data_IF_106381713015
#
_entry.id   IF_106381713015
#
_cell.length_a   1.000
_cell.length_b   1.000
_cell.length_c   1.000
_cell.angle_alpha   90.00
_cell.angle_beta   90.00
_cell.angle_gamma   90.00
#
_symmetry.space_group_name_H-M   'P 1'
#
loop_
_entity.id
_entity.type
_entity.pdbx_description
1 polymer ?
#
# COMPACT_ATOMS: atom_id res chain seq x y z
N UNK A 1 -23.14 4.40 22.15
CA UNK A 1 -22.05 3.08 21.94
C UNK A 1 -21.03 3.49 21.90
N UNK A 2 -20.39 2.57 23.31
CA UNK A 2 -18.97 2.72 23.79
C UNK A 2 -18.07 2.36 22.55
N UNK A 3 -16.88 3.72 22.86
CA UNK A 3 -15.45 3.05 21.96
C UNK A 3 -15.07 1.94 21.25
N UNK A 4 -14.99 0.88 22.63
CA UNK A 4 -15.07 -0.50 21.86
C UNK A 4 -16.20 -0.93 21.40
N UNK A 5 -17.23 -0.88 21.32
CA UNK A 5 -17.82 -1.14 20.71
C UNK A 5 -18.18 -1.25 18.95
N UNK A 6 -17.65 0.36 18.89
CA UNK A 6 -18.05 0.91 17.76
C UNK A 6 -16.76 0.30 16.91
N UNK A 7 -15.40 0.26 17.49
CA UNK A 7 -14.05 -0.54 16.89
C UNK A 7 -14.19 -1.40 16.70
N UNK A 8 -15.24 -2.83 17.48
CA UNK A 8 -15.25 -3.96 16.99
C UNK A 8 -16.39 -4.37 15.95
N UNK A 9 -17.34 -3.23 15.67
CA UNK A 9 -17.63 -3.01 14.11
C UNK A 9 -17.03 -2.85 13.52
N UNK A 10 -16.62 -1.62 13.46
CA UNK A 10 -15.45 -1.29 11.96
C UNK A 10 -14.46 -2.14 11.70
N UNK A 11 -13.96 -3.03 12.96
CA UNK A 11 -12.96 -4.51 12.75
C UNK A 11 -13.42 -5.73 11.79
N UNK A 12 -14.95 -5.50 12.04
CA UNK A 12 -15.88 -6.82 12.00
C UNK A 12 -16.19 -6.55 10.64
N UNK A 13 -16.56 -4.86 10.19
CA UNK A 13 -16.94 -4.62 8.70
C UNK A 13 -16.01 -4.61 7.90
N UNK A 14 -14.71 -4.24 8.38
CA UNK A 14 -12.65 -3.81 7.66
C UNK A 14 -12.85 -5.62 7.04
N UNK A 15 -12.55 -6.42 7.67
CA UNK A 15 -12.33 -7.64 7.42
C UNK A 15 -13.32 -8.47 6.40
N UNK A 16 -14.92 -8.42 6.89
CA UNK A 16 -15.53 -8.82 5.99
C UNK A 16 -15.71 -8.80 4.56
N UNK A 17 -15.33 -6.91 4.22
CA UNK A 17 -15.51 -6.53 3.32
C UNK A 17 -14.14 -7.05 2.42
N UNK A 18 -13.07 -6.52 3.02
CA UNK A 18 -11.68 -6.88 2.26
C UNK A 18 -11.17 -8.34 2.11
N UNK A 19 -12.13 -9.62 2.94
CA UNK A 19 -11.68 -10.90 2.61
C UNK A 19 -13.15 -10.74 2.06
N UNK A 20 -14.16 -10.54 1.61
CA UNK A 20 -15.11 -11.20 1.06
C UNK A 20 -14.98 -10.91 -0.60
N UNK A 21 -14.16 -9.55 -0.53
CA UNK A 21 -13.44 -9.55 -1.80
C UNK A 21 -12.47 -10.31 -2.76
N UNK A 22 -11.61 -10.63 -1.76
CA UNK A 22 -10.58 -11.97 -2.49
C UNK A 22 -11.22 -13.33 -2.38
N UNK A 23 -12.25 -13.51 -1.00
CA UNK A 23 -12.99 -14.45 -1.39
C UNK A 23 -13.76 -15.15 -2.49
N UNK A 24 -14.91 -13.88 -3.36
CA UNK A 24 -15.19 -13.88 -3.74
C UNK A 24 -14.39 -13.98 -5.53
N UNK A 25 -13.69 -12.95 -5.93
CA UNK A 25 -12.47 -13.05 -6.63
C UNK A 25 -12.02 -15.20 -6.98
N UNK A 26 -11.41 -15.59 -5.89
CA UNK A 26 -11.07 -16.78 -6.06
C UNK A 26 -12.03 -17.44 -6.10
N UNK A 27 -13.37 -17.38 -6.07
CA UNK A 27 -14.22 -18.52 -6.05
C UNK A 27 -15.04 -18.17 -7.60
N UNK A 28 -14.68 -17.10 -8.05
CA UNK A 28 -15.19 -16.48 -9.76
C UNK A 28 -14.09 -17.18 -10.87
N UNK A 29 -12.89 -17.30 -9.85
CA UNK A 29 -12.06 -18.03 -11.12
C UNK A 29 -10.88 -16.95 -11.30
N UNK A 30 -11.21 -15.89 -10.92
CA UNK A 30 -10.24 -14.48 -10.97
C UNK A 30 -9.10 -14.39 -10.67
N UNK A 31 -8.65 -15.14 -9.32
CA UNK A 31 -7.57 -15.54 -8.66
C UNK A 31 -5.72 -15.68 -9.71
N UNK A 32 -6.09 -16.84 -10.14
CA UNK A 32 -5.27 -17.02 -11.36
C UNK A 32 -5.21 -16.18 -12.37
N UNK A 33 -5.57 -15.59 -12.79
CA UNK A 33 -5.34 -14.51 -14.01
C UNK A 33 -4.59 -13.05 -13.24
N UNK A 34 -3.18 -12.93 -14.00
CA UNK A 34 -2.40 -12.23 -13.19
C UNK A 34 -2.96 -10.82 -13.70
N UNK A 35 -3.97 -10.61 -14.73
CA UNK A 35 -4.67 -9.06 -14.92
C UNK A 35 -5.59 -8.77 -14.31
N UNK A 36 -6.36 -9.90 -13.28
CA UNK A 36 -7.13 -9.34 -12.33
C UNK A 36 -6.71 -9.38 -10.66
N UNK A 37 -5.09 -9.68 -10.67
CA UNK A 37 -4.27 -10.18 -9.34
C UNK A 37 -4.04 -8.43 -8.82
N UNK A 38 -3.20 -7.91 -9.97
CA UNK A 38 -3.72 -5.98 -8.98
C UNK A 38 -4.73 -5.06 -8.42
N UNK A 39 -5.93 -5.68 -9.22
CA UNK A 39 -7.03 -4.60 -9.29
C UNK A 39 -7.80 -5.74 -8.26
N UNK A 40 -7.90 -6.64 -8.05
CA UNK A 40 -8.68 -7.40 -6.66
C UNK A 40 -7.79 -7.23 -5.36
N UNK A 41 -6.52 -6.76 -5.45
CA UNK A 41 -5.66 -6.15 -4.30
C UNK A 41 -5.82 -5.24 -4.10
N UNK A 42 -5.92 -3.73 -4.56
CA UNK A 42 -6.40 -2.69 -5.10
C UNK A 42 -7.67 -2.54 -4.20
N UNK A 43 -8.70 -3.54 -5.04
CA UNK A 43 -10.39 -3.65 -3.91
C UNK A 43 -10.65 -4.10 -3.25
N UNK A 44 -9.25 -4.94 -2.60
CA UNK A 44 -9.31 -5.27 -0.61
C UNK A 44 -8.92 -4.42 0.11
N UNK A 45 -7.91 -3.54 -0.29
CA UNK A 45 -7.83 -2.32 0.82
C UNK A 45 -8.70 -1.13 0.68
N UNK A 46 -9.65 -1.25 -0.08
CA UNK A 46 -10.99 -0.46 0.44
C UNK A 46 -11.65 -0.76 1.44
N UNK A 47 -11.22 -1.64 1.78
CA UNK A 47 -12.32 -2.54 2.70
C UNK A 47 -12.58 -1.93 4.34
N UNK A 48 -11.43 -0.93 4.83
CA UNK A 48 -10.81 -0.25 5.83
C UNK A 48 -12.23 1.11 5.79
N UNK A 49 -11.73 1.68 5.17
CA UNK A 49 -12.27 2.85 4.04
C UNK A 49 -14.21 3.30 4.50
N UNK A 50 -14.70 1.60 3.68
CA UNK A 50 -15.70 1.30 3.42
C UNK A 50 -16.34 1.06 4.46
N UNK A 51 -15.69 0.52 5.38
CA UNK A 51 -16.12 0.16 6.72
C UNK A 51 -16.44 1.81 7.82
N UNK A 52 -15.09 2.37 7.54
CA UNK A 52 -15.37 3.72 8.66
C UNK A 52 -16.31 4.82 8.14
N UNK A 53 -17.00 4.61 6.45
CA UNK A 53 -17.65 5.70 6.24
C UNK A 53 -19.18 4.65 6.90
N UNK A 54 -19.27 3.35 6.68
CA UNK A 54 -20.73 2.61 7.18
C UNK A 54 -20.72 3.16 8.88
N UNK A 55 -19.70 2.87 9.44
CA UNK A 55 -20.04 3.24 10.85
C UNK A 55 -19.68 4.78 11.08
N UNK A 56 -19.15 5.62 10.46
CA UNK A 56 -19.73 7.14 10.60
C UNK A 56 -21.26 7.63 10.21
N UNK A 57 -21.78 6.94 9.30
CA UNK A 57 -22.75 6.91 8.91
C UNK A 57 -23.79 6.23 9.75
N UNK A 58 -23.98 5.52 10.30
CA UNK A 58 -24.47 4.74 11.05
C UNK A 58 -24.61 4.97 12.81
N UNK A 59 -23.04 5.43 13.35
CA UNK A 59 -23.02 5.65 14.52
C UNK A 59 -23.04 7.24 14.93
N UNK A 60 -22.44 8.17 13.96
CA UNK A 60 -21.81 9.31 14.16
C UNK A 60 -23.38 10.58 13.91
N UNK A 61 -23.77 11.64 14.99
CA UNK A 61 -24.32 12.57 14.24
C UNK A 61 -23.68 13.74 12.86
N UNK A 62 -24.94 14.03 12.32
CA UNK A 62 -24.81 14.23 10.78
C UNK A 62 -23.31 15.58 10.99
N UNK A 63 -23.36 16.29 11.99
CA UNK A 63 -22.11 17.36 11.94
C UNK A 63 -20.84 16.69 12.43
N UNK A 64 -20.87 15.81 13.15
CA UNK A 64 -19.06 15.07 13.61
C UNK A 64 -18.96 13.95 12.46
N UNK A 65 -19.42 13.99 11.36
CA UNK A 65 -18.98 13.28 10.45
C UNK A 65 -17.40 13.35 10.01
N UNK A 66 -17.39 14.46 9.76
CA UNK A 66 -15.57 14.88 9.01
C UNK A 66 -14.88 14.95 9.86
N UNK A 67 -14.93 15.19 11.62
CA UNK A 67 -14.34 14.64 12.45
C UNK A 67 -13.73 13.29 12.84
N UNK A 68 -14.89 12.27 13.01
CA UNK A 68 -15.37 11.27 13.18
C UNK A 68 -14.06 10.45 12.12
N UNK A 69 -14.01 10.96 10.22
CA UNK A 69 -13.48 10.35 9.86
C UNK A 69 -12.20 10.50 9.74
N UNK A 70 -11.55 11.75 10.40
CA UNK A 70 -10.34 11.96 10.40
C UNK A 70 -9.85 13.11 9.74
N UNK A 71 -10.92 13.70 9.07
CA UNK A 71 -10.26 14.63 7.94
C UNK A 71 -9.81 15.95 8.02
N UNK A 72 -8.86 15.75 8.59
CA UNK A 72 -7.93 17.17 9.07
C UNK A 72 -6.65 17.12 8.52
N UNK A 73 -6.31 18.24 7.79
CA UNK A 73 -4.74 18.46 7.23
C UNK A 73 -4.50 19.49 7.99
N UNK A 74 -2.94 18.93 8.97
CA UNK A 74 -2.07 19.79 9.03
C UNK A 74 -0.67 19.34 9.42
N UNK A 75 -0.15 19.99 8.02
CA UNK A 75 1.69 19.72 7.82
C UNK A 75 2.21 19.59 9.21
N UNK A 76 2.66 18.59 9.32
CA UNK A 76 4.09 18.56 10.34
C UNK A 76 5.16 18.03 10.57
N UNK A 77 6.15 17.85 11.60
CA UNK A 77 7.08 17.27 11.26
C UNK A 77 7.40 15.52 10.43
N UNK A 78 6.43 15.45 11.46
CA UNK A 78 5.82 13.59 10.83
C UNK A 78 5.85 12.90 9.76
N UNK A 79 4.95 13.98 8.84
CA UNK A 79 5.44 13.85 7.19
C UNK A 79 6.53 13.21 6.42
N UNK A 80 7.37 14.27 6.90
CA UNK A 80 8.67 14.03 6.46
C UNK A 80 9.60 12.82 7.43
N UNK A 81 8.80 13.00 8.36
CA UNK A 81 9.73 11.43 9.15
C UNK A 81 9.16 9.75 8.79
N UNK A 82 7.54 10.05 8.31
CA UNK A 82 6.70 8.90 7.85
C UNK A 82 7.58 8.49 6.69
N UNK A 83 7.90 9.92 5.80
CA UNK A 83 8.42 9.40 4.40
C UNK A 83 10.24 8.95 4.62
N UNK A 84 10.83 9.61 5.68
CA UNK A 84 12.27 9.06 5.53
C UNK A 84 12.53 7.81 6.29
N UNK A 85 11.49 7.33 7.27
CA UNK A 85 12.20 6.39 7.47
C UNK A 85 12.16 4.88 7.49
N UNK A 86 11.28 5.15 6.17
CA UNK A 86 10.74 3.52 5.56
C UNK A 86 11.94 3.10 4.90
N UNK A 87 12.65 4.37 4.08
CA UNK A 87 13.75 4.65 3.40
C UNK A 87 14.64 4.43 4.39
N UNK A 88 14.95 4.79 5.41
CA UNK A 88 16.73 4.44 6.48
C UNK A 88 16.05 3.20 6.76
N UNK A 89 15.03 2.12 7.13
CA UNK A 89 14.79 0.91 7.48
C UNK A 89 15.12 0.47 6.03
N UNK A 90 14.86 0.70 4.84
CA UNK A 90 15.36 -0.18 3.87
C UNK A 90 17.03 0.01 3.58
N UNK A 91 17.48 1.09 3.49
CA UNK A 91 18.80 1.21 3.15
C UNK A 91 19.90 0.46 4.62
N UNK A 92 19.11 0.49 5.59
CA UNK A 92 19.50 -0.30 6.54
C UNK A 92 19.22 -1.85 6.94
N UNK A 93 18.72 -2.34 6.02
CA UNK A 93 18.08 -3.66 6.04
C UNK A 93 19.20 -4.21 4.74
N UNK A 94 19.39 -3.29 3.48
CA UNK A 94 20.65 -4.10 2.62
C UNK A 94 21.86 -3.78 3.40
N UNK A 95 22.40 -2.64 3.91
CA UNK A 95 23.41 -2.75 4.75
C UNK A 95 23.68 -3.45 5.40
N UNK A 96 22.75 -4.47 6.52
CA UNK A 96 22.94 -5.23 7.34
C UNK A 96 22.63 -6.65 6.92
N UNK A 97 22.30 -6.85 5.38
CA UNK A 97 22.49 -8.01 4.59
C UNK A 97 23.92 -8.20 4.00
N UNK A 98 24.15 -7.39 3.88
CA UNK A 98 25.70 -7.49 3.01
C UNK A 98 26.82 -7.36 4.54
N UNK A 99 26.37 -6.34 5.41
CA UNK A 99 27.66 -6.66 6.74
C UNK A 99 27.14 -8.12 7.84
N UNK A 100 26.01 -8.95 7.87
CA UNK A 100 25.84 -10.08 8.23
C UNK A 100 25.62 -11.57 7.33
N UNK A 101 25.99 -11.23 6.18
CA UNK A 101 25.85 -12.29 5.34
C UNK A 101 26.84 -13.15 4.45
N UNK A 102 27.08 -13.74 3.51
CA UNK A 102 28.15 -13.78 2.38
C UNK A 102 27.59 -13.14 1.27
N UNK A 103 26.54 -12.03 0.86
CA UNK A 103 25.89 -11.77 -0.17
C UNK A 103 26.40 -10.55 -0.45
N UNK A 104 26.64 -9.90 -1.47
CA UNK A 104 27.24 -8.39 -2.04
C UNK A 104 26.08 -7.88 -2.61
N UNK A 105 26.40 -6.17 -2.64
CA UNK A 105 25.78 -5.07 -3.34
C UNK A 105 25.81 -5.82 -4.80
N UNK A 106 24.51 -5.84 -5.40
CA UNK A 106 24.15 -5.61 -6.43
C UNK A 106 23.26 -4.19 -7.03
N UNK A 107 23.85 -4.11 -8.34
CA UNK A 107 23.10 -2.58 -8.61
C UNK A 107 21.61 -2.55 -9.49
N UNK A 108 20.80 -1.77 -8.98
CA UNK A 108 18.93 -2.34 -8.61
C UNK A 108 18.98 -2.55 -9.73
N UNK A 109 19.67 -1.70 -10.71
CA UNK A 109 19.43 -1.89 -12.38
C UNK A 109 19.44 -3.11 -13.13
N UNK A 110 21.01 -3.35 -12.78
CA UNK A 110 21.59 -5.07 -12.84
C UNK A 110 20.50 -5.72 -12.82
N UNK A 111 20.22 -6.10 -11.29
CA UNK A 111 19.34 -6.80 -10.67
C UNK A 111 18.23 -7.08 -11.54
N UNK A 112 17.41 -5.77 -11.74
CA UNK A 112 16.02 -5.97 -12.59
C UNK A 112 16.29 -6.81 -13.79
N UNK A 113 17.79 -6.26 -14.54
CA UNK A 113 17.94 -6.59 -15.89
C UNK A 113 18.26 -8.33 -15.76
N UNK A 114 18.47 -9.18 -14.67
CA UNK A 114 18.93 -10.69 -15.08
C UNK A 114 17.67 -10.62 -13.99
N UNK A 115 16.90 -10.37 -13.39
CA UNK A 115 15.45 -11.44 -13.65
C UNK A 115 14.44 -10.83 -14.33
N UNK A 116 14.69 -9.63 -15.32
CA UNK A 116 13.81 -9.98 -16.68
C UNK A 116 14.23 -11.24 -17.65
N UNK A 117 15.45 -11.14 -17.89
CA UNK A 117 15.81 -12.27 -18.93
C UNK A 117 16.10 -13.53 -17.90
N UNK A 118 16.20 -13.60 -16.74
CA UNK A 118 15.32 -14.87 -16.37
C UNK A 118 14.17 -15.66 -16.41
N UNK A 119 13.05 -14.26 -16.89
CA UNK A 119 12.07 -14.39 -16.84
C UNK A 119 11.17 -14.95 -18.18
N UNK A 120 12.63 -15.02 -19.18
CA UNK A 120 12.47 -14.77 -20.78
C UNK A 120 11.79 -13.39 -21.08
N UNK A 121 12.15 -12.51 -20.71
CA UNK A 121 11.57 -11.28 -21.43
C UNK A 121 12.58 -10.42 -21.96
N UNK A 122 11.92 -10.14 -23.26
CA UNK A 122 13.09 -9.45 -24.26
C UNK A 122 13.11 -7.68 -23.63
N UNK A 123 14.20 -7.44 -23.45
CA UNK A 123 14.68 -5.62 -22.87
C UNK A 123 15.09 -5.13 -24.43
N UNK A 124 15.39 -5.34 -25.09
CA UNK A 124 15.88 -4.84 -26.27
C UNK A 124 14.17 -3.91 -26.97
N UNK A 125 13.24 -4.02 -26.63
CA UNK A 125 12.40 -2.76 -26.41
C UNK A 125 12.19 -1.87 -24.97
N UNK A 126 12.79 -2.28 -24.37
CA UNK A 126 12.25 -1.37 -22.96
C UNK A 126 13.37 -0.33 -23.28
N UNK A 127 12.83 1.09 -22.79
CA UNK A 127 13.45 2.06 -22.50
C UNK A 127 14.74 2.09 -21.71
N UNK A 128 15.91 2.22 -22.44
CA UNK A 128 17.01 2.50 -21.55
C UNK A 128 17.05 2.50 -20.03
N UNK A 129 16.24 3.80 -19.44
CA UNK A 129 16.10 4.18 -18.71
C UNK A 129 14.96 3.45 -18.11
N UNK A 130 14.36 2.47 -17.98
CA UNK A 130 13.42 1.29 -17.29
C UNK A 130 13.91 0.55 -16.35
N UNK A 131 15.89 0.31 -16.56
CA UNK A 131 16.71 -0.45 -16.05
C UNK A 131 17.65 0.28 -15.45
N UNK A 132 17.46 1.88 -15.45
CA UNK A 132 18.55 2.49 -14.59
C UNK A 132 18.53 2.78 -13.31
N UNK A 133 19.72 2.42 -11.87
CA UNK A 133 19.42 2.52 -10.61
C UNK A 133 18.70 3.67 -10.15
N UNK A 134 18.97 4.55 -11.12
CA UNK A 134 18.73 5.97 -10.36
C UNK A 134 17.21 6.35 -10.85
N UNK A 135 17.03 5.82 -12.26
CA UNK A 135 15.39 5.42 -12.37
C UNK A 135 14.40 4.49 -11.76
N UNK A 136 14.39 3.96 -11.16
CA UNK A 136 13.97 2.90 -10.14
C UNK A 136 13.99 3.44 -9.31
N UNK A 137 15.34 4.10 -8.41
CA UNK A 137 15.28 4.19 -7.16
C UNK A 137 14.19 5.71 -6.96
N UNK A 138 14.15 6.70 -7.90
CA UNK A 138 13.34 7.86 -8.28
C UNK A 138 12.01 7.30 -8.38
N UNK A 139 12.12 5.93 -8.70
CA UNK A 139 10.39 5.75 -9.29
C UNK A 139 9.82 5.51 -8.13
N UNK A 140 10.59 4.84 -7.09
CA UNK A 140 10.35 4.14 -5.69
C UNK A 140 9.79 5.26 -4.67
N UNK A 141 10.83 5.94 -4.80
CA UNK A 141 11.06 6.97 -3.50
C UNK A 141 10.07 8.07 -3.54
N UNK A 142 9.72 8.65 -4.82
CA UNK A 142 8.61 9.70 -5.20
C UNK A 142 7.40 9.47 -6.00
N UNK A 143 7.07 8.41 -6.98
CA UNK A 143 6.32 8.01 -7.94
C UNK A 143 5.71 7.44 -7.16
N UNK A 144 6.09 5.77 -6.76
CA UNK A 144 5.86 4.86 -5.72
C UNK A 144 4.67 5.49 -4.77
N UNK A 145 5.55 6.23 -3.58
CA UNK A 145 4.88 7.45 -2.60
C UNK A 145 3.46 8.40 -3.24
N UNK A 146 4.24 8.85 -4.71
CA UNK A 146 2.66 9.63 -5.37
C UNK A 146 1.63 8.80 -5.75
N UNK A 147 1.96 7.45 -6.13
CA UNK A 147 0.92 6.97 -6.16
C UNK A 147 -0.17 6.37 -5.90
N UNK A 148 0.59 5.65 -4.73
CA UNK A 148 0.40 4.84 -3.71
C UNK A 148 -0.69 6.04 -2.48
N UNK A 149 -0.40 7.14 -2.59
CA UNK A 149 -1.00 8.38 -2.11
C UNK A 149 -2.42 8.61 -1.58
N UNK A 150 -2.70 8.12 -2.76
CA UNK A 150 -4.47 8.89 -2.90
C UNK A 150 -5.03 7.20 -3.18
N UNK A 151 -4.55 6.17 -3.34
CA UNK A 151 -5.36 4.84 -3.53
C UNK A 151 -5.16 4.12 -2.11
N UNK A 152 -3.69 3.90 -1.81
CA UNK A 152 -3.72 3.24 -0.29
C UNK A 152 -3.83 4.02 0.56
N UNK A 153 -3.13 5.34 0.93
CA UNK A 153 -2.80 5.94 2.08
C UNK A 153 -4.46 7.15 2.40
N UNK A 154 -4.86 6.96 1.15
CA UNK A 154 -6.54 8.07 1.57
C UNK A 154 -7.83 6.59 1.95
N UNK A 155 -7.45 5.18 1.27
CA UNK A 155 -8.20 4.30 1.57
C UNK A 155 -8.18 3.30 3.04
N UNK A 156 -6.49 3.29 3.35
CA UNK A 156 -6.59 3.01 4.62
C UNK A 156 -6.41 3.62 5.92
N UNK A 157 -5.69 4.99 5.77
CA UNK A 157 -5.97 5.69 6.92
C UNK A 157 -6.94 6.17 7.45
N UNK A 158 -7.92 6.55 5.81
CA UNK A 158 -9.20 7.14 6.29
C UNK A 158 -10.21 5.94 7.33
N UNK A 159 -10.34 4.52 6.67
CA UNK A 159 -10.25 3.70 7.96
C UNK A 159 -9.91 3.55 9.23
N UNK A 160 -8.22 3.55 9.87
CA UNK A 160 -7.68 3.57 10.76
C UNK A 160 -7.94 5.08 11.47
N UNK A 161 -7.65 6.08 10.96
CA UNK A 161 -8.55 7.13 11.45
C UNK A 161 -9.57 7.93 12.52
N UNK A 162 -10.62 6.82 12.30
CA UNK A 162 -11.50 6.98 12.65
C UNK A 162 -12.20 6.49 13.58
N UNK A 163 -11.62 5.33 14.02
CA UNK A 163 -12.10 4.15 14.46
C UNK A 163 -11.29 3.36 15.12
#
# INVERSE_FOLDING_TARGET
MSTANKSIVFLALAFAISWGIVIGAHFAGLSDNPMFATPILAAMMTGPAISALICTFAFEKAGERVRALGLHFKPNVWWVLAWLIPILIGGASVAATILLSDHHYVDIGSGVRAAAEAQGKDLSLAPAFATSTWFIVSMALVFGALINMPILTFTEELGWRGY
#
